data_IF_612937008677
#
_entry.id   IF_612937008677
#
_cell.length_a   1.000
_cell.length_b   1.000
_cell.length_c   1.000
_cell.angle_alpha   90.00
_cell.angle_beta   90.00
_cell.angle_gamma   90.00
#
_symmetry.space_group_name_H-M   'P 1'
#
loop_
_entity.id
_entity.type
_entity.pdbx_description
1 polymer ?
#
# COMPACT_ATOMS: atom_id res chain seq x y z
N UNK A 1 11.81 15.64 -18.16
CA UNK A 1 10.72 14.28 -17.68
C UNK A 1 9.23 14.73 -17.81
N UNK A 2 8.26 13.23 -17.32
CA UNK A 2 7.01 13.55 -17.82
C UNK A 2 6.52 13.87 -16.59
N UNK A 3 5.30 14.80 -16.13
CA UNK A 3 4.87 14.92 -14.70
C UNK A 3 4.15 14.02 -13.64
N UNK A 4 4.13 12.68 -14.49
CA UNK A 4 3.85 12.02 -14.04
C UNK A 4 4.62 10.90 -13.17
N UNK A 5 5.96 10.92 -13.68
CA UNK A 5 7.47 10.58 -12.98
C UNK A 5 7.59 11.36 -11.78
N UNK A 6 7.46 12.68 -11.38
CA UNK A 6 7.59 13.80 -10.56
C UNK A 6 6.72 13.72 -9.62
N UNK A 7 5.09 13.17 -10.17
CA UNK A 7 4.39 12.72 -9.12
C UNK A 7 4.48 11.34 -8.28
N UNK A 8 4.94 10.42 -9.32
CA UNK A 8 4.87 9.19 -8.38
C UNK A 8 6.88 9.30 -7.32
N UNK A 9 7.54 9.74 -8.03
CA UNK A 9 8.80 10.14 -7.02
C UNK A 9 8.45 11.21 -5.75
N UNK A 10 7.62 11.67 -6.02
CA UNK A 10 7.08 12.72 -4.84
C UNK A 10 6.26 11.59 -3.95
N UNK A 11 5.53 10.90 -4.65
CA UNK A 11 4.55 10.13 -3.37
C UNK A 11 5.53 8.94 -2.67
N UNK A 12 6.67 8.81 -2.96
CA UNK A 12 7.81 7.51 -2.23
C UNK A 12 8.03 8.16 -0.90
N UNK A 13 8.20 9.66 -0.43
CA UNK A 13 8.21 10.41 0.09
C UNK A 13 7.37 10.99 1.50
N UNK A 14 6.03 11.55 -0.02
CA UNK A 14 5.04 12.71 0.97
C UNK A 14 3.98 11.60 0.49
N UNK A 15 3.26 12.10 1.75
CA UNK A 15 2.18 11.37 1.95
C UNK A 15 0.67 12.26 1.02
N UNK A 16 0.84 13.22 0.75
CA UNK A 16 0.09 14.36 -0.15
C UNK A 16 0.52 14.90 -1.57
N UNK A 17 0.01 14.62 -3.10
CA UNK A 17 0.87 15.65 -4.36
C UNK A 17 0.03 16.19 -4.40
N UNK A 18 -0.43 17.32 -4.69
CA UNK A 18 -1.17 18.30 -5.26
C UNK A 18 -0.86 18.24 -6.45
N UNK A 19 -1.69 18.35 -7.46
CA UNK A 19 -1.78 18.82 -8.98
C UNK A 19 -2.50 20.05 -8.79
N UNK A 20 -2.05 21.21 -9.13
CA UNK A 20 -3.32 22.55 -9.34
C UNK A 20 -3.91 22.26 -10.38
N UNK A 21 -5.44 22.77 -10.03
CA UNK A 21 -6.47 22.50 -11.22
C UNK A 21 -6.94 21.00 -11.43
N UNK A 22 -6.26 19.79 -10.62
CA UNK A 22 -6.47 18.33 -11.62
C UNK A 22 -7.34 18.12 -10.22
N UNK A 23 -6.09 17.70 -9.06
CA UNK A 23 -6.72 17.10 -7.80
C UNK A 23 -5.60 16.59 -6.88
N UNK A 24 -5.30 15.74 -6.17
CA UNK A 24 -4.56 15.52 -5.47
C UNK A 24 -4.17 13.96 -5.19
N UNK A 25 -3.06 13.17 -5.32
CA UNK A 25 -2.69 11.55 -5.19
C UNK A 25 -2.24 11.99 -3.72
N UNK A 26 -3.04 10.94 -2.79
CA UNK A 26 -2.75 10.98 -0.82
C UNK A 26 -2.44 9.84 -0.86
N UNK A 27 -1.45 9.32 -0.14
CA UNK A 27 -1.14 7.72 0.29
C UNK A 27 -1.31 7.57 1.51
N UNK A 28 -1.73 6.31 1.99
CA UNK A 28 -1.53 5.68 3.65
C UNK A 28 -0.50 4.79 3.01
N UNK A 29 0.32 4.65 4.25
CA UNK A 29 0.56 3.33 4.71
C UNK A 29 -0.29 1.97 5.27
N UNK A 30 0.92 1.10 4.82
CA UNK A 30 -0.06 -0.02 5.06
C UNK A 30 0.82 -1.01 5.52
N UNK A 31 0.22 -1.55 6.69
CA UNK A 31 1.42 -2.87 7.32
C UNK A 31 1.30 -4.06 6.22
N UNK A 32 2.73 -4.88 6.76
CA UNK A 32 2.80 -5.74 6.06
C UNK A 32 1.84 -7.12 6.49
N UNK A 33 0.93 -7.71 5.63
CA UNK A 33 -0.17 -8.58 5.46
C UNK A 33 -0.07 -9.80 5.33
N UNK A 34 -0.50 -10.77 5.61
CA UNK A 34 -0.64 -12.17 5.77
C UNK A 34 -1.83 -12.36 4.68
N UNK A 35 -1.93 -13.10 3.73
CA UNK A 35 -2.69 -13.68 2.86
C UNK A 35 -4.14 -14.08 3.32
N UNK A 36 -5.29 -14.43 3.57
CA UNK A 36 -6.61 -15.21 4.17
C UNK A 36 -6.10 -16.50 4.35
N UNK A 37 -5.25 -17.12 3.21
CA UNK A 37 -4.89 -18.57 3.46
C UNK A 37 -3.65 -18.99 3.82
N UNK A 38 -3.12 -17.71 4.52
CA UNK A 38 -1.74 -18.08 4.88
C UNK A 38 -0.58 -18.04 4.41
N UNK A 39 -0.49 -18.23 2.97
CA UNK A 39 0.54 -19.22 1.55
C UNK A 39 1.22 -18.11 2.04
N UNK A 40 1.17 -16.35 1.71
CA UNK A 40 2.00 -15.56 0.80
C UNK A 40 2.17 -14.52 2.21
N UNK A 41 3.34 -13.52 2.40
CA UNK A 41 3.18 -12.54 3.29
C UNK A 41 4.17 -11.06 2.30
N UNK A 42 2.65 -10.19 2.03
CA UNK A 42 2.93 -9.08 1.50
C UNK A 42 3.75 -8.00 2.04
N UNK A 43 4.90 -7.33 1.79
CA UNK A 43 5.44 -6.48 2.47
C UNK A 43 4.79 -4.81 2.72
N UNK A 44 4.77 -4.50 3.68
CA UNK A 44 4.65 -3.10 4.03
C UNK A 44 4.58 -2.39 2.03
N UNK A 45 3.68 -1.71 2.08
CA UNK A 45 3.43 -0.85 1.06
C UNK A 45 2.59 0.69 1.67
N UNK A 46 2.62 1.84 0.81
CA UNK A 46 1.63 3.03 0.32
C UNK A 46 0.69 2.67 -0.76
N UNK A 47 -0.54 2.76 0.16
CA UNK A 47 -1.84 2.84 -0.86
C UNK A 47 -1.78 4.13 -1.24
N UNK A 48 -2.56 4.21 -2.87
CA UNK A 48 -2.78 5.65 -3.20
C UNK A 48 -4.64 5.92 -3.68
N UNK A 49 -4.66 7.24 -3.34
CA UNK A 49 -5.89 7.58 -3.55
C UNK A 49 -6.20 8.80 -4.21
N UNK A 50 -7.04 9.08 -5.15
CA UNK A 50 -7.11 10.32 -5.43
C UNK A 50 -8.43 11.04 -4.69
N UNK A 51 -8.10 12.37 -4.98
CA UNK A 51 -8.84 13.59 -4.53
C UNK A 51 -9.32 14.50 -5.50
N UNK A 52 -10.36 14.43 -6.06
CA UNK A 52 -10.51 15.92 -7.09
C UNK A 52 -10.62 17.22 -6.77
N UNK A 53 -11.44 17.26 -5.23
CA UNK A 53 -11.37 18.55 -4.27
C UNK A 53 -10.17 19.37 -3.94
N UNK A 54 -8.86 18.92 -3.50
CA UNK A 54 -7.98 19.30 -3.36
C UNK A 54 -7.25 19.46 -4.44
N UNK A 55 -7.16 21.32 -5.37
CA UNK A 55 -6.19 21.71 -6.27
C UNK A 55 -5.70 22.48 -5.85
N UNK A 56 -5.64 23.29 -4.15
CA UNK A 56 -4.91 24.48 -4.30
C UNK A 56 -3.70 23.99 -4.37
N UNK A 57 -2.72 24.89 -4.78
CA UNK A 57 -1.19 24.58 -5.16
C UNK A 57 -0.56 24.59 -3.71
N UNK A 58 0.33 24.03 -3.35
CA UNK A 58 1.22 23.62 -2.44
C UNK A 58 2.81 24.17 -2.43
N UNK A 59 2.88 24.13 -3.95
CA UNK A 59 4.21 24.55 -4.65
C UNK A 59 5.16 23.20 -4.71
N UNK A 60 4.92 22.06 -3.92
CA UNK A 60 6.00 21.05 -3.89
C UNK A 60 6.18 20.07 -5.34
N UNK A 61 4.85 20.40 -5.95
CA UNK A 61 5.25 19.26 -7.70
C UNK A 61 6.14 20.41 -8.23
N UNK A 62 5.63 21.72 -8.59
CA UNK A 62 6.31 23.22 -9.31
C UNK A 62 7.52 23.54 -8.40
N UNK A 63 8.22 23.23 -7.48
CA UNK A 63 9.43 22.97 -6.88
C UNK A 63 10.38 21.90 -7.62
N UNK A 64 9.69 20.80 -7.35
CA UNK A 64 10.38 19.29 -7.88
C UNK A 64 10.37 20.04 -8.98
N UNK A 65 9.63 20.09 -9.94
CA UNK A 65 9.79 20.36 -11.88
C UNK A 65 11.01 21.80 -11.83
N UNK A 66 10.44 22.99 -11.11
CA UNK A 66 11.60 23.66 -11.50
C UNK A 66 12.98 23.45 -11.15
N UNK A 67 13.48 22.98 -10.31
CA UNK A 67 14.82 22.29 -9.63
C UNK A 67 15.24 21.08 -10.32
N UNK A 68 14.40 20.24 -10.81
CA UNK A 68 15.12 19.38 -11.96
C UNK A 68 15.80 19.66 -13.12
N UNK A 69 14.64 20.52 -13.54
CA UNK A 69 14.82 21.03 -15.10
C UNK A 69 15.29 22.38 -15.37
N UNK A 70 15.64 23.01 -13.81
CA UNK A 70 16.53 24.40 -14.22
C UNK A 70 15.31 25.66 -15.44
N UNK A 71 14.16 25.11 -14.75
CA UNK A 71 13.26 26.25 -15.47
C UNK A 71 12.38 27.13 -14.52
N UNK A 72 12.49 27.83 -14.55
CA UNK A 72 11.67 29.06 -13.67
C UNK A 72 10.34 28.38 -13.22
N UNK A 73 9.54 28.83 -11.68
CA UNK A 73 8.63 28.55 -11.55
C UNK A 73 7.10 28.44 -12.39
N UNK A 74 7.27 29.91 -13.30
CA UNK A 74 6.28 29.61 -14.05
C UNK A 74 6.20 28.70 -15.06
N UNK A 75 7.50 28.85 -15.68
CA UNK A 75 7.79 27.59 -16.73
C UNK A 75 7.27 26.17 -16.27
N UNK A 76 7.41 25.98 -14.92
CA UNK A 76 6.92 24.53 -14.10
C UNK A 76 5.04 24.76 -13.93
N UNK A 77 4.69 25.59 -13.96
CA UNK A 77 3.29 26.13 -13.85
C UNK A 77 2.81 25.60 -15.03
N UNK A 78 3.37 26.32 -15.62
CA UNK A 78 2.95 26.30 -17.67
C UNK A 78 3.18 24.65 -18.01
N UNK A 79 3.89 23.95 -17.20
CA UNK A 79 4.27 22.63 -18.16
C UNK A 79 3.09 22.11 -17.17
N UNK A 80 2.76 21.72 -15.92
CA UNK A 80 1.86 21.65 -15.07
C UNK A 80 0.19 21.98 -15.95
N UNK A 81 -0.18 22.86 -16.25
CA UNK A 81 -1.09 23.27 -16.71
C UNK A 81 -1.50 22.58 -18.16
N UNK A 82 -0.62 22.87 -19.04
CA UNK A 82 -0.55 22.21 -19.87
C UNK A 82 -1.02 20.68 -20.12
N UNK A 83 -0.21 19.85 -19.40
CA UNK A 83 -0.58 18.46 -18.94
C UNK A 83 -2.25 18.43 -18.42
N UNK A 84 -2.44 18.95 -17.59
CA UNK A 84 -3.75 19.33 -16.93
C UNK A 84 -4.93 18.77 -18.24
N UNK A 85 -4.43 20.12 -18.60
CA UNK A 85 -5.56 20.55 -20.09
C UNK A 85 -5.71 19.04 -21.14
N UNK A 86 -4.45 18.53 -20.97
CA UNK A 86 -4.27 17.40 -22.15
C UNK A 86 -5.30 16.12 -21.50
N UNK A 87 -4.90 15.91 -19.98
CA UNK A 87 -5.45 14.81 -19.66
C UNK A 87 -6.71 15.02 -19.09
N UNK A 88 -7.72 16.44 -18.67
CA UNK A 88 -9.02 16.51 -19.02
C UNK A 88 -9.75 16.10 -20.63
N UNK A 89 -9.04 17.30 -21.26
CA UNK A 89 -9.23 16.95 -22.72
C UNK A 89 -9.56 15.01 -23.27
N UNK A 90 -8.62 14.43 -22.34
CA UNK A 90 -8.66 12.58 -22.89
C UNK A 90 -9.95 12.09 -21.70
N UNK A 91 -9.91 12.34 -20.30
CA UNK A 91 -10.91 12.14 -19.59
C UNK A 91 -12.30 12.40 -20.50
N UNK A 92 -12.55 13.71 -20.69
CA UNK A 92 -13.89 13.78 -21.48
C UNK A 92 -13.90 13.02 -23.18
N UNK A 93 -13.04 12.75 -23.55
CA UNK A 93 -13.28 12.24 -25.05
C UNK A 93 -13.44 10.65 -24.56
N UNK A 94 -12.46 9.95 -24.08
CA UNK A 94 -11.92 8.70 -24.03
C UNK A 94 -12.68 8.44 -22.41
N UNK A 95 -13.03 9.04 -21.94
CA UNK A 95 -13.59 8.56 -20.28
C UNK A 95 -12.63 7.57 -19.57
N UNK A 96 -11.00 7.79 -19.42
CA UNK A 96 -10.70 6.72 -19.40
C UNK A 96 -8.95 7.44 -19.44
N UNK A 97 -8.05 7.80 -18.49
CA UNK A 97 -6.49 7.80 -18.71
C UNK A 97 -5.86 6.96 -17.58
N UNK A 98 -4.68 6.82 -18.13
CA UNK A 98 -3.58 5.75 -17.40
C UNK A 98 -2.74 6.80 -17.09
N UNK A 99 -2.44 6.77 -15.94
CA UNK A 99 -1.24 7.68 -15.34
C UNK A 99 -0.18 6.79 -15.06
N UNK A 100 1.08 6.67 -15.55
CA UNK A 100 1.99 5.20 -15.45
C UNK A 100 2.54 5.24 -14.08
N UNK A 101 2.97 4.25 -13.71
CA UNK A 101 3.27 3.91 -11.73
C UNK A 101 1.78 3.93 -11.49
N UNK A 102 1.42 5.13 -11.68
CA UNK A 102 0.28 5.66 -9.93
C UNK A 102 -1.08 4.90 -10.52
N UNK A 103 -1.57 4.85 -11.54
CA UNK A 103 -2.81 4.30 -11.96
C UNK A 103 -3.49 5.14 -12.98
N UNK A 104 -4.81 4.19 -12.77
CA UNK A 104 -5.70 4.78 -13.76
C UNK A 104 -7.17 5.67 -13.16
N UNK A 105 -7.87 7.03 -14.15
CA UNK A 105 -8.78 7.50 -13.62
C UNK A 105 -9.59 7.19 -14.62
N UNK A 106 -10.80 7.29 -14.08
CA UNK A 106 -12.04 7.03 -15.29
C UNK A 106 -13.14 7.70 -14.88
N UNK A 107 -14.59 8.35 -15.88
CA UNK A 107 -14.79 9.50 -15.20
C UNK A 107 -16.63 8.78 -15.96
N UNK A 108 -17.14 8.41 -14.71
CA UNK A 108 -18.04 7.46 -14.62
C UNK A 108 -19.48 8.66 -14.01
N UNK A 109 -20.42 8.41 -14.49
CA UNK A 109 -21.55 9.54 -14.09
C UNK A 109 -21.09 11.06 -13.44
N UNK A 110 -20.34 11.50 -14.48
CA UNK A 110 -19.38 12.96 -13.86
C UNK A 110 -18.97 12.73 -12.52
N UNK A 111 -18.59 11.40 -12.04
CA UNK A 111 -17.81 10.91 -10.67
C UNK A 111 -16.39 10.82 -11.53
N UNK A 112 -15.32 11.32 -11.04
CA UNK A 112 -13.86 10.58 -11.17
C UNK A 112 -13.47 9.44 -10.27
N UNK A 113 -13.11 8.36 -10.65
CA UNK A 113 -12.95 6.84 -10.40
C UNK A 113 -11.28 6.80 -9.97
N UNK A 114 -10.73 6.37 -9.32
CA UNK A 114 -9.23 6.09 -9.34
C UNK A 114 -9.10 4.88 -9.15
N UNK A 115 -8.46 3.85 -10.14
CA UNK A 115 -7.71 2.67 -9.49
C UNK A 115 -6.33 2.33 -10.01
N UNK A 116 -5.91 2.16 -8.57
CA UNK A 116 -4.31 2.69 -8.28
C UNK A 116 -3.52 1.31 -8.82
N UNK A 117 -2.77 1.30 -9.43
CA UNK A 117 -1.68 0.37 -9.87
C UNK A 117 -1.32 -0.40 -8.84
N UNK A 118 -1.54 -1.91 -8.69
CA UNK A 118 -1.51 -2.77 -7.89
C UNK A 118 0.37 -2.90 -8.04
N UNK A 119 1.02 -2.83 -8.98
CA UNK A 119 2.45 -3.50 -9.12
C UNK A 119 3.48 -2.69 -8.86
N UNK A 120 2.83 -0.78 -8.42
CA UNK A 120 3.89 0.29 -8.02
C UNK A 120 4.57 -0.02 -6.69
N UNK A 121 5.43 -0.30 -6.09
CA UNK A 121 5.85 -0.14 -4.77
C UNK A 121 6.43 1.44 -4.40
N UNK A 122 5.11 2.05 -3.81
CA UNK A 122 5.36 3.68 -3.48
C UNK A 122 6.26 3.51 -2.04
N UNK A 123 6.42 2.61 -1.59
CA UNK A 123 7.69 2.55 0.14
C UNK A 123 8.67 2.00 -0.52
N UNK A 124 9.49 3.02 -0.32
CA UNK A 124 11.43 2.92 -0.32
C UNK A 124 11.97 1.86 0.44
N UNK A 125 11.66 1.97 1.63
CA UNK A 125 11.69 0.71 2.59
C UNK A 125 11.32 -0.90 1.85
N UNK A 126 10.28 -0.92 1.29
CA UNK A 126 10.17 -2.11 0.44
C UNK A 126 10.19 -2.39 -1.13
N UNK A 127 11.55 -1.36 -1.53
CA UNK A 127 12.04 -1.35 -2.95
C UNK A 127 12.62 -2.96 -2.87
N UNK A 128 12.33 -3.92 -3.96
CA UNK A 128 12.78 -4.97 -4.02
C UNK A 128 11.94 -6.28 -3.24
N UNK A 129 11.40 -6.09 -2.63
CA UNK A 129 10.81 -7.03 -1.27
C UNK A 129 9.51 -7.12 -2.22
N UNK A 130 9.58 -8.76 -2.51
CA UNK A 130 8.12 -9.75 -3.74
C UNK A 130 8.10 -9.93 -2.28
N UNK A 131 6.93 -10.65 -2.69
CA UNK A 131 5.86 -10.80 -1.35
C UNK A 131 6.28 -12.70 -1.83
N UNK A 132 6.35 -13.29 -0.22
CA UNK A 132 7.29 -14.30 0.21
C UNK A 132 6.20 -15.50 0.22
N UNK A 133 5.95 -16.31 -0.15
CA UNK A 133 5.71 -17.71 0.08
C UNK A 133 6.14 -18.51 1.43
N UNK A 134 5.13 -18.39 2.06
CA UNK A 134 4.79 -18.12 3.33
C UNK A 134 4.48 -20.04 3.89
N UNK A 135 4.31 -20.80 2.72
CA UNK A 135 3.57 -22.20 3.14
C UNK A 135 5.03 -23.26 3.26
N UNK A 136 6.36 -22.73 3.71
CA UNK A 136 7.63 -23.61 4.39
C UNK A 136 8.05 -22.64 5.77
N UNK A 137 6.98 -21.66 5.96
CA UNK A 137 7.20 -21.36 7.23
C UNK A 137 6.27 -21.53 8.20
N UNK A 138 5.12 -22.17 7.70
CA UNK A 138 4.19 -22.27 8.75
C UNK A 138 4.42 -24.00 9.83
N UNK A 139 4.95 -24.89 8.85
CA UNK A 139 5.40 -25.61 9.56
C UNK A 139 5.75 -26.14 10.86
N UNK A 140 5.88 -25.24 11.40
CA UNK A 140 6.49 -25.49 12.82
C UNK A 140 5.11 -25.26 13.77
N UNK A 141 3.97 -25.64 13.66
CA UNK A 141 3.33 -26.28 14.81
C UNK A 141 4.30 -27.39 15.84
N UNK A 142 4.82 -26.45 16.41
CA UNK A 142 5.63 -27.64 17.27
C UNK A 142 4.41 -28.88 18.16
N UNK A 143 4.29 -29.85 17.47
CA UNK A 143 3.57 -30.66 18.02
C UNK A 143 3.55 -31.02 19.60
N UNK A 144 2.90 -30.94 20.35
CA UNK A 144 3.02 -30.76 21.99
C UNK A 144 2.51 -32.16 21.87
N UNK A 145 3.43 -33.07 21.54
CA UNK A 145 3.11 -34.40 22.04
C UNK A 145 2.41 -34.63 23.30
N UNK A 146 1.36 -34.81 23.12
CA UNK A 146 -0.01 -34.99 24.43
C UNK A 146 0.91 -36.39 25.37
N UNK A 147 2.37 -36.42 25.43
CA UNK A 147 3.10 -37.65 26.12
C UNK A 147 2.82 -37.10 27.63
N UNK A 148 3.21 -36.17 28.14
CA UNK A 148 2.68 -35.65 29.25
C UNK A 148 1.49 -35.93 29.86
N UNK A 149 0.15 -35.26 28.73
CA UNK A 149 -0.68 -34.94 29.31
C UNK A 149 -0.96 -36.91 29.77
N UNK A 150 -0.63 -37.63 29.10
CA UNK A 150 -0.82 -39.22 29.74
C UNK A 150 0.18 -39.48 31.09
N UNK A 151 0.67 -38.64 30.95
CA UNK A 151 1.57 -39.43 32.19
C UNK A 151 1.33 -38.53 34.06
N UNK A 152 0.24 -37.09 32.98
CA UNK A 152 -0.10 -36.79 34.17
C UNK A 152 -1.69 -37.29 34.62
N UNK A 153 -2.22 -37.83 33.80
CA UNK A 153 -3.56 -39.01 33.63
C UNK A 153 -3.28 -40.03 35.06
N UNK A 154 -1.91 -40.83 34.82
CA UNK A 154 -1.61 -41.91 35.33
C UNK A 154 -1.15 -41.34 36.88
N UNK A 155 -0.42 -40.07 37.11
CA UNK A 155 0.09 -39.43 38.68
C UNK A 155 -1.38 -39.42 39.30
N UNK A 156 -2.23 -38.08 38.65
CA UNK A 156 -3.71 -38.62 39.72
C UNK A 156 -4.18 -39.74 39.71
N UNK A 157 -4.38 -40.63 39.30
CA UNK A 157 -5.00 -42.06 39.04
C UNK A 157 -3.96 -42.66 40.57
N UNK A 158 -2.77 -42.60 40.58
CA UNK A 158 -1.81 -43.07 41.49
C UNK A 158 -2.23 -42.20 42.54
N UNK A 159 -2.01 -40.86 42.74
CA UNK A 159 -2.34 -40.59 44.50
C UNK A 159 -3.45 -40.74 44.97
N UNK A 160 -4.66 -40.63 43.89
CA UNK A 160 -5.51 -41.01 44.24
C UNK A 160 -6.11 -41.89 45.24
N UNK A 161 -5.60 -43.31 44.37
CA UNK A 161 -5.57 -44.28 45.16
C UNK A 161 -4.49 -44.38 46.62
N UNK A 162 -3.61 -44.55 46.44
CA UNK A 162 -2.95 -43.81 47.55
C UNK A 162 -3.99 -43.03 48.69
N UNK A 163 -4.37 -42.17 48.57
CA UNK A 163 -5.34 -41.72 49.54
C UNK A 163 -6.86 -42.15 50.17
N UNK A 164 -7.30 -43.35 49.30
CA UNK A 164 -8.09 -43.80 49.85
C UNK A 164 -7.46 -45.18 50.78
N UNK A 165 -6.45 -45.54 50.96
CA UNK A 165 -5.81 -46.99 51.25
C UNK A 165 -5.36 -46.36 53.10
N UNK A 166 -5.67 -45.28 53.40
CA UNK A 166 -5.08 -44.44 54.45
C UNK A 166 -6.56 -43.78 55.11
N UNK A 167 -7.25 -44.87 55.21
CA UNK A 167 -8.58 -44.13 55.99
C UNK A 167 -9.26 -45.51 56.43
N UNK A 168 -8.47 -46.55 56.95
CA UNK A 168 -9.18 -47.43 58.09
C UNK A 168 -8.57 -47.29 58.99
#
# INVERSE_FOLDING_TARGET
MKISTYIFELLQSQDCVIVPNFGAFVTRNISAKISSDGSRIFPPNKEISFNKNVVKNDGLLLNAISSNENISYEGAEQKITNWVTRINKKLEKQRYIEIKNIGSISLENGKYIFAPNQNSIFLKSSYGFNSIDSSHIIRRQKNINNVYLKYAAVLIIFLSKSNSDSSI
#
